data_IF_340468423485
#
_entry.id   IF_340468423485
#
_cell.length_a   1.000
_cell.length_b   1.000
_cell.length_c   1.000
_cell.angle_alpha   90.00
_cell.angle_beta   90.00
_cell.angle_gamma   90.00
#
_symmetry.space_group_name_H-M   'P 1'
#
loop_
_entity.id
_entity.type
_entity.pdbx_description
1 polymer ?
#
# COMPACT_ATOMS: atom_id res chain seq x y z
N UNK A 1 26.73 5.09 43.18
CA UNK A 1 27.85 3.66 42.95
C UNK A 1 26.29 2.75 43.44
N UNK A 2 26.83 1.46 42.53
CA UNK A 2 26.60 0.34 42.50
C UNK A 2 24.89 -0.13 42.90
N UNK A 3 24.55 -1.33 41.84
CA UNK A 3 25.16 -1.97 41.21
C UNK A 3 23.82 -3.12 40.51
N UNK A 4 23.89 -3.52 39.43
CA UNK A 4 23.02 -4.35 38.62
C UNK A 4 23.20 -5.57 39.17
N UNK A 5 22.41 -6.59 39.80
CA UNK A 5 22.12 -7.88 39.32
C UNK A 5 20.95 -8.53 38.50
N UNK A 6 21.56 -9.09 37.31
CA UNK A 6 20.89 -9.46 36.10
C UNK A 6 19.62 -10.52 36.08
N UNK A 7 18.92 -11.03 35.34
CA UNK A 7 17.81 -11.41 34.81
C UNK A 7 17.24 -12.94 34.78
N UNK A 8 18.11 -13.86 35.67
CA UNK A 8 18.99 -14.99 35.37
C UNK A 8 19.45 -15.67 36.38
N UNK A 9 18.91 -15.07 37.96
CA UNK A 9 19.36 -15.33 38.87
C UNK A 9 17.74 -16.49 39.70
N UNK A 10 16.72 -16.19 38.98
CA UNK A 10 15.36 -16.88 39.60
C UNK A 10 14.75 -18.20 38.61
N UNK A 11 15.82 -18.70 37.86
CA UNK A 11 15.26 -19.58 36.89
C UNK A 11 15.76 -20.72 37.21
N UNK A 12 16.22 -21.30 38.73
CA UNK A 12 17.39 -21.92 39.21
C UNK A 12 17.01 -22.66 40.38
N UNK A 13 15.67 -22.42 40.58
CA UNK A 13 15.29 -22.52 42.03
C UNK A 13 13.63 -23.57 41.75
N UNK A 14 12.82 -24.03 40.36
CA UNK A 14 11.62 -24.50 40.32
C UNK A 14 12.02 -25.85 39.58
N UNK A 15 12.93 -26.26 39.32
CA UNK A 15 13.57 -28.07 38.67
C UNK A 15 13.24 -28.64 39.50
N UNK A 16 13.70 -28.61 41.22
CA UNK A 16 14.22 -29.21 42.15
C UNK A 16 12.75 -30.48 42.62
N UNK A 17 11.52 -30.64 41.96
CA UNK A 17 10.54 -31.53 42.60
C UNK A 17 9.67 -32.10 41.90
N UNK A 18 10.46 -32.86 40.50
CA UNK A 18 9.58 -33.93 39.81
C UNK A 18 10.79 -35.53 40.31
N UNK A 19 9.57 -36.29 40.41
CA UNK A 19 10.17 -37.60 41.22
C UNK A 19 10.21 -38.22 39.81
N UNK A 20 11.03 -39.38 39.83
CA UNK A 20 11.42 -40.28 38.41
C UNK A 20 10.90 -41.47 38.79
N UNK A 21 10.11 -41.99 37.26
CA UNK A 21 9.22 -43.12 37.86
C UNK A 21 10.00 -44.57 37.51
N UNK A 22 10.10 -45.22 38.76
CA UNK A 22 10.47 -46.33 39.26
C UNK A 22 9.99 -47.09 40.54
N UNK A 23 8.60 -47.62 40.36
CA UNK A 23 8.62 -48.83 41.53
C UNK A 23 6.98 -48.90 41.02
N UNK A 24 6.55 -50.05 40.54
CA UNK A 24 5.33 -51.04 40.24
C UNK A 24 4.79 -51.15 41.91
N UNK A 25 3.62 -50.84 42.09
CA UNK A 25 2.67 -51.16 43.00
C UNK A 25 1.50 -52.53 42.83
N UNK A 26 1.25 -53.24 43.73
CA UNK A 26 0.46 -54.45 43.60
C UNK A 26 -1.21 -53.95 43.40
N UNK A 27 -2.06 -55.05 43.06
CA UNK A 27 -3.33 -54.44 42.45
C UNK A 27 -4.40 -54.07 43.34
N UNK A 28 -5.46 -53.53 42.94
CA UNK A 28 -7.04 -53.18 43.73
C UNK A 28 -6.91 -51.83 44.53
N UNK A 29 -7.37 -51.00 44.16
CA UNK A 29 -9.03 -50.49 44.56
C UNK A 29 -9.47 -49.48 43.56
N UNK A 30 -10.75 -50.14 42.41
CA UNK A 30 -11.39 -49.00 42.01
C UNK A 30 -11.75 -48.12 42.80
N UNK A 31 -11.24 -46.55 42.22
CA UNK A 31 -12.05 -45.34 41.76
C UNK A 31 -11.23 -44.77 40.82
N UNK A 32 -12.26 -44.43 39.77
CA UNK A 32 -11.92 -44.16 38.57
C UNK A 32 -10.93 -42.80 38.58
N UNK A 33 -9.26 -42.76 38.07
CA UNK A 33 -8.57 -41.62 38.14
C UNK A 33 -8.97 -40.67 36.70
N UNK A 34 -10.11 -40.70 35.93
CA UNK A 34 -10.82 -39.60 34.86
C UNK A 34 -11.15 -39.27 35.89
N UNK A 35 -12.06 -38.99 37.15
CA UNK A 35 -12.61 -38.22 38.13
C UNK A 35 -12.10 -36.52 38.43
N UNK A 36 -10.59 -36.86 38.84
CA UNK A 36 -9.39 -36.53 39.68
C UNK A 36 -9.02 -35.09 38.46
N UNK A 37 -8.66 -36.01 37.43
CA UNK A 37 -7.87 -35.12 36.08
C UNK A 37 -8.91 -33.83 35.86
N UNK A 38 -10.20 -34.05 35.28
CA UNK A 38 -11.08 -33.39 34.95
C UNK A 38 -11.15 -31.94 35.82
N UNK A 39 -11.02 -32.32 37.54
CA UNK A 39 -11.34 -31.09 38.13
C UNK A 39 -10.23 -30.06 38.22
N UNK A 40 -8.54 -31.01 38.28
CA UNK A 40 -7.40 -30.04 38.19
C UNK A 40 -7.23 -29.43 36.77
N UNK A 41 -7.91 -29.85 35.82
CA UNK A 41 -7.66 -29.65 34.50
C UNK A 41 -8.33 -28.03 34.22
N UNK A 42 -9.95 -27.93 35.01
CA UNK A 42 -10.59 -27.08 35.52
C UNK A 42 -10.28 -25.81 36.12
N UNK A 43 -9.40 -26.23 37.45
CA UNK A 43 -8.56 -25.28 38.64
C UNK A 43 -7.49 -24.75 37.87
N UNK A 44 -7.04 -25.14 36.83
CA UNK A 44 -6.05 -24.30 35.96
C UNK A 44 -6.82 -23.80 34.76
N UNK A 45 -7.49 -24.18 33.98
CA UNK A 45 -7.92 -22.71 32.81
C UNK A 45 -9.05 -21.46 33.52
N UNK A 46 -9.03 -21.94 34.85
CA UNK A 46 -10.17 -20.71 35.78
C UNK A 46 -8.92 -19.88 36.30
N UNK A 47 -7.73 -20.31 36.70
CA UNK A 47 -6.92 -19.27 37.05
C UNK A 47 -5.84 -18.75 35.78
N UNK A 48 -6.28 -19.54 35.05
CA UNK A 48 -5.46 -18.91 33.61
C UNK A 48 -6.31 -17.43 32.91
N UNK A 49 -8.00 -17.75 32.99
CA UNK A 49 -8.46 -16.88 32.77
C UNK A 49 -8.59 -15.81 33.33
N UNK A 50 -8.62 -15.82 34.62
CA UNK A 50 -8.55 -14.81 35.87
C UNK A 50 -7.06 -13.64 35.41
N UNK A 51 -5.75 -14.67 35.44
CA UNK A 51 -4.82 -13.81 34.88
C UNK A 51 -4.77 -13.25 33.88
N UNK A 52 -5.70 -13.86 32.70
CA UNK A 52 -5.88 -12.95 31.77
C UNK A 52 -6.48 -12.25 31.10
N UNK A 53 -7.79 -12.22 32.02
CA UNK A 53 -9.13 -11.18 32.35
C UNK A 53 -7.86 -9.76 32.93
N UNK A 54 -7.61 -10.19 34.26
CA UNK A 54 -6.61 -9.07 34.80
C UNK A 54 -5.56 -8.17 33.95
N UNK A 55 -5.10 -9.27 33.33
CA UNK A 55 -4.27 -8.32 32.50
C UNK A 55 -4.80 -7.86 31.39
N UNK A 56 -5.69 -8.33 30.62
CA UNK A 56 -6.30 -7.31 29.71
C UNK A 56 -7.46 -6.26 30.44
N UNK A 57 -7.76 -5.86 31.56
CA UNK A 57 -8.76 -5.06 32.37
C UNK A 57 -7.49 -3.83 32.68
N UNK A 58 -6.10 -4.31 33.02
CA UNK A 58 -5.07 -3.23 33.05
C UNK A 58 -5.03 -3.06 31.97
N UNK A 59 -4.35 -3.63 30.72
CA UNK A 59 -4.31 -3.22 29.24
C UNK A 59 -5.11 -2.13 29.21
N UNK A 60 -6.60 -2.57 28.67
CA UNK A 60 -8.07 -1.83 28.67
C UNK A 60 -7.70 -0.15 29.42
N UNK A 61 -7.46 -0.11 30.66
CA UNK A 61 -7.33 0.91 31.54
C UNK A 61 -6.17 1.98 31.48
N UNK A 62 -5.11 1.42 30.60
CA UNK A 62 -4.01 2.07 30.18
C UNK A 62 -4.24 2.60 28.37
N UNK A 63 -5.22 1.94 28.04
CA UNK A 63 -5.77 2.49 26.99
C UNK A 63 -6.93 3.50 26.75
N UNK A 64 -7.65 3.44 27.97
CA UNK A 64 -8.74 4.50 27.78
C UNK A 64 -7.69 5.93 28.73
N UNK A 65 -6.80 6.19 28.77
CA UNK A 65 -6.47 7.21 29.05
C UNK A 65 -5.66 7.72 27.67
N UNK A 66 -5.58 7.62 26.95
CA UNK A 66 -5.84 8.09 25.19
C UNK A 66 -6.50 8.56 24.41
N UNK A 67 -8.27 7.77 25.04
CA UNK A 67 -8.84 8.11 23.84
C UNK A 67 -10.15 8.80 24.80
N UNK A 68 -9.51 9.84 25.42
CA UNK A 68 -10.52 11.09 26.12
C UNK A 68 -10.00 12.31 25.69
N UNK A 69 -9.43 12.38 24.43
CA UNK A 69 -8.98 13.70 23.93
C UNK A 69 -9.42 14.03 22.56
N UNK A 70 -10.79 13.86 22.61
CA UNK A 70 -11.96 13.90 21.31
C UNK A 70 -11.27 15.08 20.44
N UNK A 71 -10.91 15.16 19.18
CA UNK A 71 -10.10 16.11 18.22
C UNK A 71 -11.07 17.72 18.24
N UNK A 72 -12.51 17.15 18.32
CA UNK A 72 -13.12 18.35 18.65
C UNK A 72 -13.00 19.18 19.32
N UNK A 73 -12.54 19.19 20.42
CA UNK A 73 -12.06 19.68 22.21
C UNK A 73 -11.60 20.50 21.81
N UNK A 74 -10.36 20.62 21.08
CA UNK A 74 -9.61 21.66 20.89
C UNK A 74 -9.78 21.97 19.64
N UNK A 75 -10.63 22.24 18.81
CA UNK A 75 -11.24 22.75 17.49
C UNK A 75 -11.11 24.77 17.80
N UNK A 76 -11.12 24.95 16.44
CA UNK A 76 -11.38 26.83 17.37
C UNK A 76 -12.79 27.12 16.39
N UNK A 77 -14.07 27.75 16.67
CA UNK A 77 -14.83 27.78 16.79
C UNK A 77 -15.22 28.50 15.39
N UNK A 78 -14.40 29.28 15.14
CA UNK A 78 -14.28 30.63 13.91
C UNK A 78 -13.76 29.66 12.54
N UNK A 79 -12.60 28.72 12.62
CA UNK A 79 -12.04 27.96 11.52
C UNK A 79 -12.65 26.55 11.36
N UNK A 80 -13.02 26.24 12.45
CA UNK A 80 -13.04 24.97 12.41
C UNK A 80 -11.91 23.89 12.51
N UNK A 81 -10.85 24.71 12.35
CA UNK A 81 -9.46 23.82 12.81
C UNK A 81 -8.93 23.56 13.95
N UNK A 82 -8.17 22.77 14.42
CA UNK A 82 -7.38 22.62 15.67
C UNK A 82 -6.62 23.91 15.79
N UNK A 83 -6.74 24.07 17.10
CA UNK A 83 -6.04 25.55 17.17
C UNK A 83 -4.93 26.02 16.65
N UNK A 84 -4.43 26.97 16.25
CA UNK A 84 -3.29 27.79 15.82
C UNK A 84 -3.15 28.83 16.79
N UNK A 85 -2.19 28.62 17.97
CA UNK A 85 -1.46 29.61 18.25
C UNK A 85 -2.83 30.14 19.48
N UNK A 86 -3.40 29.35 19.78
CA UNK A 86 -4.56 29.16 20.96
C UNK A 86 -4.38 30.32 21.83
N UNK A 87 -5.19 31.65 21.94
CA UNK A 87 -6.00 32.42 23.25
C UNK A 87 -7.05 31.99 23.77
N UNK A 88 -7.00 32.10 25.40
CA UNK A 88 -8.38 32.46 26.10
C UNK A 88 -8.96 33.55 26.12
N UNK A 89 -9.55 33.83 25.98
CA UNK A 89 -10.48 35.32 26.12
C UNK A 89 -10.86 35.15 28.01
N UNK A 90 -11.66 36.66 28.35
CA UNK A 90 -11.61 36.62 29.21
C UNK A 90 -13.40 35.72 30.16
N UNK A 91 -14.26 35.71 29.06
CA UNK A 91 -15.08 34.58 29.24
C UNK A 91 -14.26 33.01 29.45
N UNK A 92 -13.39 32.87 28.94
CA UNK A 92 -12.92 31.20 28.97
C UNK A 92 -12.77 30.53 27.69
N UNK A 93 -13.42 31.07 26.74
CA UNK A 93 -13.40 30.77 25.19
C UNK A 93 -12.00 30.63 24.27
N UNK A 94 -12.05 29.93 23.75
CA UNK A 94 -10.55 29.84 23.04
C UNK A 94 -10.43 29.77 21.27
N UNK A 95 -10.18 30.89 20.61
CA UNK A 95 -9.77 30.31 19.21
C UNK A 95 -8.56 30.82 18.54
N UNK A 96 -7.81 30.34 17.75
CA UNK A 96 -7.13 31.00 17.08
C UNK A 96 -6.78 32.44 17.29
N UNK A 97 -5.16 33.07 17.86
CA UNK A 97 -5.02 34.12 17.87
C UNK A 97 -5.60 34.77 16.71
N UNK A 98 -5.21 34.35 15.29
CA UNK A 98 -5.41 35.29 13.95
C UNK A 98 -6.95 35.55 14.06
N UNK A 99 -7.83 34.31 14.29
CA UNK A 99 -9.21 34.04 13.96
C UNK A 99 -10.20 35.11 15.10
N UNK A 100 -9.92 35.20 16.27
CA UNK A 100 -10.41 36.18 17.01
C UNK A 100 -9.68 37.49 16.94
N UNK A 101 -8.61 38.03 16.62
CA UNK A 101 -7.86 38.80 16.33
C UNK A 101 -8.68 39.51 15.09
N UNK A 102 -9.20 39.01 13.86
CA UNK A 102 -9.95 39.59 12.71
C UNK A 102 -11.27 39.74 12.66
N UNK A 103 -11.83 38.79 13.89
CA UNK A 103 -13.42 38.87 13.99
C UNK A 103 -13.62 40.57 15.22
N UNK A 104 -12.43 40.96 15.61
CA UNK A 104 -12.80 41.62 16.40
C UNK A 104 -11.96 42.92 15.45
N UNK A 105 -10.73 42.95 14.36
CA UNK A 105 -10.59 44.12 14.21
C UNK A 105 -12.06 44.56 12.86
N UNK A 106 -12.97 43.22 12.21
CA UNK A 106 -13.97 43.77 11.36
C UNK A 106 -14.79 45.00 12.59
N UNK A 107 -14.65 44.76 13.34
CA UNK A 107 -16.14 45.78 14.15
C UNK A 107 -15.59 46.19 15.49
N UNK A 108 -14.10 46.99 14.80
CA UNK A 108 -13.25 48.10 15.57
C UNK A 108 -13.50 49.42 15.67
N UNK A 109 -14.86 49.81 14.91
CA UNK A 109 -15.31 51.21 14.91
C UNK A 109 -16.11 50.96 15.56
N UNK A 110 -16.53 49.98 16.62
CA UNK A 110 -17.35 50.47 17.81
C UNK A 110 -17.36 50.07 19.11
N UNK A 111 -16.02 50.26 19.07
CA UNK A 111 -15.16 50.15 20.83
C UNK A 111 -15.38 49.31 21.41
N UNK A 112 -16.22 48.18 21.08
CA UNK A 112 -16.79 46.96 21.69
C UNK A 112 -16.57 46.03 21.31
N UNK A 113 -16.04 45.08 22.23
CA UNK A 113 -15.65 43.90 21.68
C UNK A 113 -16.13 42.30 21.88
N UNK A 114 -16.73 41.70 21.18
CA UNK A 114 -17.75 40.71 21.74
C UNK A 114 -17.04 39.04 21.28
N UNK A 115 -17.46 38.19 22.48
CA UNK A 115 -16.85 36.75 22.07
C UNK A 115 -18.04 36.21 21.09
N UNK A 116 -17.73 35.51 20.01
CA UNK A 116 -18.67 34.69 19.19
C UNK A 116 -19.04 33.56 19.89
N UNK A 117 -18.77 32.70 21.17
CA UNK A 117 -19.69 31.90 21.31
C UNK A 117 -20.97 32.56 22.43
N UNK A 118 -20.08 33.12 23.49
CA UNK A 118 -21.54 33.60 24.39
C UNK A 118 -21.67 35.34 24.53
N UNK A 119 -21.44 35.60 23.19
CA UNK A 119 -21.58 37.26 23.39
C UNK A 119 -21.26 37.95 24.20
N UNK A 120 -20.37 37.63 25.15
CA UNK A 120 -20.10 38.60 26.14
C UNK A 120 -19.45 39.92 25.64
N UNK A 121 -19.71 40.75 26.20
CA UNK A 121 -18.72 42.05 25.37
C UNK A 121 -17.78 42.64 26.40
N UNK A 122 -16.47 43.24 25.73
CA UNK A 122 -15.24 43.64 26.89
C UNK A 122 -14.95 45.43 26.31
N UNK A 123 -14.80 46.10 27.06
CA UNK A 123 -14.38 47.43 27.04
C UNK A 123 -13.32 47.81 28.14
N UNK A 124 -11.68 48.17 27.67
CA UNK A 124 -11.43 48.04 26.89
C UNK A 124 -11.15 46.90 25.84
N UNK A 125 -10.71 47.02 24.55
CA UNK A 125 -10.34 45.57 23.81
C UNK A 125 -9.15 44.64 24.94
N UNK A 126 -9.48 43.49 24.67
CA UNK A 126 -8.56 42.91 25.56
C UNK A 126 -7.37 42.03 24.92
N UNK A 127 -6.46 42.01 26.34
CA UNK A 127 -5.00 41.63 25.37
C UNK A 127 -5.27 40.37 25.33
N UNK A 128 -4.95 40.32 24.04
CA UNK A 128 -4.45 38.52 23.47
C UNK A 128 -3.06 37.96 23.89
N UNK A 129 -2.84 36.64 24.68
CA UNK A 129 -1.67 36.08 24.93
C UNK A 129 -1.83 35.06 24.19
N UNK A 130 -0.86 33.62 24.13
CA UNK A 130 -1.29 32.54 23.88
C UNK A 130 -0.65 31.75 24.89
N UNK A 131 -1.97 30.95 24.53
CA UNK A 131 -2.47 29.89 26.03
C UNK A 131 -1.17 28.70 25.94
N UNK A 132 -0.33 28.70 26.80
CA UNK A 132 0.95 28.19 26.62
C UNK A 132 0.61 26.30 27.06
N UNK A 133 -0.42 26.63 27.62
CA UNK A 133 -0.72 25.08 28.21
C UNK A 133 -1.51 24.28 27.20
N UNK A 134 -2.21 25.19 26.45
CA UNK A 134 -3.67 24.59 25.39
C UNK A 134 -2.60 24.19 24.02
N UNK A 135 -1.79 25.80 23.57
CA UNK A 135 -0.75 25.18 22.36
C UNK A 135 0.23 23.41 22.81
N UNK A 136 0.48 23.69 24.23
CA UNK A 136 1.41 22.13 24.58
C UNK A 136 0.66 20.77 24.49
N UNK A 137 -0.63 21.15 24.65
CA UNK A 137 -1.81 20.10 24.55
C UNK A 137 -1.82 19.53 23.20
N UNK A 138 -2.33 20.73 22.33
CA UNK A 138 -2.39 20.72 21.26
C UNK A 138 -1.15 20.38 20.61
N UNK A 139 -0.19 20.54 20.48
CA UNK A 139 1.10 19.93 19.62
C UNK A 139 1.75 18.72 20.76
N UNK A 140 0.90 18.23 21.39
CA UNK A 140 1.51 16.36 21.95
C UNK A 140 0.52 15.97 21.59
N UNK A 141 -0.78 16.64 21.08
CA UNK A 141 -1.78 15.47 20.25
C UNK A 141 -1.70 15.51 18.41
N UNK A 142 -1.23 16.61 18.16
CA UNK A 142 -0.50 16.77 16.94
C UNK A 142 0.49 15.70 16.65
N UNK A 143 1.85 15.75 17.98
CA UNK A 143 2.76 14.72 17.61
C UNK A 143 2.30 13.13 18.56
N UNK A 144 1.48 13.00 19.22
CA UNK A 144 0.78 11.55 19.30
C UNK A 144 0.09 11.21 18.27
N UNK A 145 -0.63 12.21 16.99
CA UNK A 145 -0.72 11.45 15.64
C UNK A 145 -0.08 11.18 14.90
N UNK A 146 1.60 11.97 14.84
CA UNK A 146 2.55 11.67 14.29
C UNK A 146 3.41 10.13 14.42
N UNK A 147 3.07 10.13 15.70
CA UNK A 147 4.31 8.64 16.23
C UNK A 147 3.32 7.35 16.09
N UNK A 148 2.08 7.29 16.17
CA UNK A 148 1.60 6.58 15.53
C UNK A 148 1.59 6.31 13.88
N UNK A 149 2.58 5.36 13.58
CA UNK A 149 2.60 5.16 12.42
C UNK A 149 1.28 3.60 12.04
N UNK A 150 -0.08 3.89 11.70
CA UNK A 150 -0.84 4.25 11.26
C UNK A 150 -2.07 4.90 10.23
N UNK A 151 -2.65 3.52 8.98
CA UNK A 151 -2.60 4.74 8.00
C UNK A 151 -3.58 5.59 7.96
N UNK A 152 -3.92 6.19 8.88
CA UNK A 152 -5.45 6.64 8.78
C UNK A 152 -5.79 8.28 8.41
N UNK A 153 -4.91 8.61 8.28
CA UNK A 153 -5.06 10.23 7.74
C UNK A 153 -4.13 10.78 6.51
N UNK A 154 -3.54 10.42 5.24
CA UNK A 154 -2.97 10.98 4.53
C UNK A 154 -3.60 11.48 3.31
N UNK A 155 -3.31 12.49 2.88
CA UNK A 155 -4.29 13.65 2.12
C UNK A 155 -4.17 12.35 1.17
N UNK A 156 -5.32 12.74 -0.16
CA UNK A 156 -4.84 11.93 -1.44
C UNK A 156 -3.87 12.61 -2.03
N UNK A 157 -2.92 12.34 -2.69
CA UNK A 157 -1.58 12.53 -3.63
C UNK A 157 -1.82 12.24 -5.01
N UNK A 158 -1.15 12.47 -5.63
CA UNK A 158 -1.27 12.65 -7.37
C UNK A 158 -1.19 11.01 -7.32
N UNK A 159 -2.09 10.42 -8.07
CA UNK A 159 -2.67 8.94 -8.70
C UNK A 159 -3.63 7.94 -7.53
N UNK A 160 -3.69 8.63 -5.83
CA UNK A 160 -4.83 8.19 -5.20
C UNK A 160 -6.13 8.27 -5.21
N UNK A 161 -6.87 7.78 -5.37
CA UNK A 161 -8.23 7.42 -5.38
C UNK A 161 -8.66 9.02 -3.70
N UNK A 162 -9.28 9.78 -3.93
CA UNK A 162 -9.67 10.93 -3.00
C UNK A 162 -10.94 10.02 -2.64
N UNK A 163 -11.42 10.81 -1.19
CA UNK A 163 -12.83 10.54 -0.35
C UNK A 163 -14.01 11.23 -1.04
N UNK A 164 -14.98 11.33 -1.72
CA UNK A 164 -16.01 11.82 -1.91
C UNK A 164 -16.79 12.92 -0.89
N UNK A 165 -16.32 12.39 0.65
CA UNK A 165 -17.20 12.89 1.35
C UNK A 165 -17.01 13.63 2.65
N UNK A 166 -15.11 13.82 2.31
CA UNK A 166 -14.39 14.75 2.84
C UNK A 166 -14.71 16.67 2.30
N UNK A 167 -14.80 17.44 3.44
CA UNK A 167 -14.90 18.55 3.06
C UNK A 167 -13.85 19.19 2.98
N UNK A 168 -13.10 20.19 2.18
CA UNK A 168 -11.89 20.43 1.83
C UNK A 168 -10.87 19.90 0.95
N UNK A 169 -9.90 19.77 2.01
CA UNK A 169 -8.88 18.90 1.24
C UNK A 169 -9.14 17.58 1.40
N UNK A 170 -9.46 16.78 0.12
CA UNK A 170 -9.47 15.29 0.43
C UNK A 170 -8.65 14.09 1.02
N UNK A 171 -9.00 13.26 1.50
CA UNK A 171 -7.95 12.27 2.30
C UNK A 171 -8.33 10.95 1.64
N UNK A 172 -7.35 10.33 1.35
CA UNK A 172 -7.23 8.99 1.11
C UNK A 172 -8.02 8.03 0.58
N UNK A 173 -8.96 7.59 -0.13
CA UNK A 173 -9.93 6.26 -0.16
C UNK A 173 -9.08 5.43 0.23
N UNK A 174 -10.11 4.69 1.05
CA UNK A 174 -9.80 3.24 1.67
C UNK A 174 -10.36 2.25 0.61
N UNK A 175 -11.47 2.07 0.56
CA UNK A 175 -12.40 1.23 0.22
C UNK A 175 -13.59 2.22 -0.81
N UNK A 176 -14.15 1.78 -1.64
CA UNK A 176 -14.96 1.71 -2.36
C UNK A 176 -16.45 1.36 -2.11
N UNK A 177 -17.49 1.84 -1.64
CA UNK A 177 -19.15 1.22 -2.11
C UNK A 177 -19.85 0.92 -3.14
N UNK A 178 -19.74 -0.52 -3.85
CA UNK A 178 -20.70 -0.50 -5.02
C UNK A 178 -21.95 0.08 -5.11
N UNK A 179 -22.69 0.16 -3.66
CA UNK A 179 -23.97 0.32 -3.33
C UNK A 179 -24.16 2.23 -3.51
N UNK A 180 -23.23 2.64 -2.80
CA UNK A 180 -22.96 4.24 -2.89
C UNK A 180 -22.30 4.53 -3.82
N UNK A 181 -21.85 3.98 -4.65
CA UNK A 181 -21.19 4.56 -5.76
C UNK A 181 -20.37 5.79 -5.24
N UNK A 182 -19.13 5.42 -4.10
CA UNK A 182 -18.85 6.73 -3.63
C UNK A 182 -17.07 5.80 -2.93
N UNK A 183 -16.54 6.36 -2.68
CA UNK A 183 -14.94 6.43 -1.95
C UNK A 183 -14.65 7.12 -0.84
N UNK A 184 -14.44 6.73 0.09
CA UNK A 184 -14.47 6.46 1.57
C UNK A 184 -12.74 6.42 1.84
N UNK A 185 -13.06 7.52 2.65
CA UNK A 185 -11.47 7.72 3.35
C UNK A 185 -11.87 6.91 5.09
N UNK A 186 -11.06 5.74 5.83
CA UNK A 186 -11.21 5.62 7.03
C UNK A 186 -12.96 5.74 8.00
N UNK A 187 -12.64 7.43 8.26
CA UNK A 187 -13.89 7.87 9.06
C UNK A 187 -14.83 8.00 8.28
N UNK A 188 -15.36 7.76 6.90
CA UNK A 188 -16.46 8.45 6.26
C UNK A 188 -16.67 6.94 6.17
N UNK A 189 -15.76 5.74 6.53
CA UNK A 189 -16.11 4.52 5.61
C UNK A 189 -17.08 3.85 7.40
N UNK A 190 -16.31 4.29 8.60
CA UNK A 190 -16.67 3.94 9.33
C UNK A 190 -18.83 3.31 10.03
N UNK A 191 -19.46 3.96 9.03
CA UNK A 191 -20.76 4.36 9.22
C UNK A 191 -20.85 2.91 8.29
N UNK A 192 -20.51 2.12 7.29
CA UNK A 192 -20.52 0.75 6.65
C UNK A 192 -20.13 -0.19 7.49
N UNK A 193 -19.34 0.03 8.51
CA UNK A 193 -19.20 -0.95 9.63
C UNK A 193 -20.06 -1.09 10.99
N UNK A 194 -20.72 0.19 11.55
CA UNK A 194 -21.02 0.32 12.35
C UNK A 194 -22.96 0.68 12.43
N UNK A 195 -23.34 1.11 11.04
CA UNK A 195 -24.69 1.51 11.03
C UNK A 195 -25.31 0.14 10.16
N UNK A 196 -26.65 -0.56 11.01
CA UNK A 196 -26.77 -1.41 10.25
C UNK A 196 -27.72 -1.32 9.00
N UNK A 197 -28.03 -0.06 8.58
CA UNK A 197 -27.94 0.36 7.38
C UNK A 197 -26.96 0.28 6.17
N UNK A 198 -25.86 0.11 6.48
CA UNK A 198 -24.37 0.40 5.75
C UNK A 198 -24.10 -1.61 5.71
N UNK A 199 -24.00 -1.84 6.95
CA UNK A 199 -23.32 -3.21 6.86
C UNK A 199 -23.29 -3.89 6.06
N UNK A 200 -24.93 -3.70 5.07
CA UNK A 200 -24.60 -5.13 3.88
C UNK A 200 -23.90 -4.50 2.70
N UNK A 201 -23.40 -3.27 2.50
CA UNK A 201 -22.92 -2.35 1.05
C UNK A 201 -21.47 -3.28 1.06
N UNK A 202 -21.74 -3.78 -0.16
CA UNK A 202 -20.31 -4.60 -0.58
C UNK A 202 -19.79 -3.22 -0.99
N UNK A 203 -18.17 -3.72 0.20
CA UNK A 203 -16.97 -2.56 -0.30
C UNK A 203 -15.96 -3.42 -0.92
N UNK A 204 -15.25 -2.42 -1.70
CA UNK A 204 -14.28 -3.22 -2.61
C UNK A 204 -13.03 -2.04 -2.37
N UNK A 205 -11.37 -2.84 -2.46
CA UNK A 205 -10.70 -1.76 -2.49
C UNK A 205 -11.45 -0.14 -3.13
N UNK A 206 -10.10 0.72 -2.72
CA UNK A 206 -10.50 2.07 -3.69
C UNK A 206 -10.21 2.10 -4.80
N UNK A 207 -10.97 2.58 -5.78
CA UNK A 207 -10.96 2.70 -7.14
C UNK A 207 -11.46 4.21 -7.61
N UNK A 208 -10.98 4.27 -8.70
CA UNK A 208 -10.83 5.73 -9.80
C UNK A 208 -12.06 5.02 -10.86
N UNK A 209 -12.44 3.90 -10.85
CA UNK A 209 -13.16 3.33 -11.77
C UNK A 209 -14.44 2.66 -11.86
N UNK A 210 -14.99 3.29 -10.32
CA UNK A 210 -16.13 2.78 -10.10
C UNK A 210 -17.44 2.87 -10.70
N UNK A 211 -17.37 4.08 -11.76
CA UNK A 211 -17.95 4.26 -12.71
C UNK A 211 -18.19 3.60 -14.03
N UNK A 212 -17.12 3.01 -14.32
CA UNK A 212 -17.23 1.54 -15.10
C UNK A 212 -17.57 0.36 -14.88
N UNK A 213 -18.17 0.30 -13.41
CA UNK A 213 -18.30 -0.88 -12.93
C UNK A 213 -20.32 -0.79 -13.16
N UNK A 214 -20.76 0.57 -13.33
CA UNK A 214 -22.43 0.42 -13.01
C UNK A 214 -22.97 0.91 -14.65
N UNK A 215 -23.98 -0.08 -14.77
CA UNK A 215 -24.72 0.25 -16.19
C UNK A 215 -25.59 1.48 -16.25
N UNK A 216 -25.01 2.32 -17.57
CA UNK A 216 -24.97 3.80 -18.11
C UNK A 216 -26.66 3.67 -18.14
N UNK A 217 -27.76 2.58 -18.15
CA UNK A 217 -29.06 2.60 -18.59
C UNK A 217 -29.75 2.69 -17.06
N UNK A 218 -29.39 1.71 -16.30
CA UNK A 218 -30.01 0.75 -15.28
C UNK A 218 -29.31 1.23 -13.89
N UNK A 219 -28.41 2.06 -13.70
CA UNK A 219 -27.99 2.25 -12.27
C UNK A 219 -27.60 1.14 -11.49
N UNK A 220 -27.15 0.20 -12.19
CA UNK A 220 -27.04 -1.24 -11.53
C UNK A 220 -25.58 -1.99 -11.80
N UNK A 221 -25.39 -2.54 -11.27
CA UNK A 221 -23.76 -3.04 -10.89
C UNK A 221 -23.59 -3.92 -12.48
N UNK A 222 -22.77 -3.81 -13.07
CA UNK A 222 -22.53 -5.07 -14.59
C UNK A 222 -21.75 -6.18 -13.80
N UNK A 223 -22.98 -6.97 -13.20
CA UNK A 223 -22.57 -8.57 -12.70
C UNK A 223 -23.13 -9.93 -13.66
N UNK A 224 -23.39 -9.29 -14.98
CA UNK A 224 -23.33 -10.42 -16.17
C UNK A 224 -22.46 -9.67 -17.38
N UNK A 225 -21.79 -11.00 -18.17
CA UNK A 225 -20.93 -11.20 -19.38
C UNK A 225 -22.28 -11.83 -20.68
N UNK A 226 -22.45 -11.10 -21.53
CA UNK A 226 -23.25 -11.15 -22.69
C UNK A 226 -22.21 -11.85 -23.07
N UNK A 227 -21.79 -13.40 -24.31
CA UNK A 227 -20.90 -13.68 -24.80
C UNK A 227 -21.14 -13.38 -26.11
N UNK A 228 -22.41 -13.50 -26.73
CA UNK A 228 -23.28 -13.21 -27.88
C UNK A 228 -22.64 -11.30 -28.48
N UNK A 229 -23.00 -10.60 -27.47
CA UNK A 229 -22.34 -9.14 -27.72
C UNK A 229 -20.51 -8.61 -27.18
N UNK A 230 -19.92 -9.74 -26.39
CA UNK A 230 -19.12 -9.21 -25.37
C UNK A 230 -18.74 -8.59 -24.65
N UNK A 231 -19.53 -7.83 -23.62
CA UNK A 231 -19.48 -6.72 -22.91
C UNK A 231 -20.28 -7.43 -21.67
N UNK A 232 -20.13 -6.78 -20.74
CA UNK A 232 -20.47 -6.61 -19.42
C UNK A 232 -21.69 -6.06 -19.35
N UNK A 233 -22.77 -6.48 -18.73
CA UNK A 233 -24.19 -5.88 -18.22
C UNK A 233 -24.71 -5.89 -17.24
N UNK A 234 -26.06 -5.35 -16.75
CA UNK A 234 -26.81 -5.55 -15.41
C UNK A 234 -27.74 -6.75 -15.70
N UNK A 235 -28.34 -7.34 -14.84
CA UNK A 235 -29.28 -8.34 -14.56
C UNK A 235 -30.52 -7.71 -15.44
N UNK A 236 -30.89 -6.37 -15.62
CA UNK A 236 -31.99 -5.67 -16.21
C UNK A 236 -31.56 -5.40 -17.73
N UNK A 237 -30.43 -5.84 -17.81
CA UNK A 237 -30.62 -5.38 -19.44
C UNK A 237 -30.31 -6.92 -19.85
N UNK A 238 -30.34 -8.20 -19.29
CA UNK A 238 -30.43 -9.43 -19.81
C UNK A 238 -32.04 -9.61 -20.01
N UNK A 239 -32.66 -8.99 -19.37
CA UNK A 239 -34.16 -9.37 -19.38
C UNK A 239 -34.97 -8.11 -20.36
N UNK A 240 -33.86 -7.59 -20.89
CA UNK A 240 -34.26 -6.35 -22.13
C UNK A 240 -33.77 -6.38 -23.27
N UNK A 241 -32.49 -5.43 -23.55
CA UNK A 241 -31.98 -5.97 -24.57
C UNK A 241 -30.76 -7.07 -25.40
N UNK A 242 -30.65 -7.90 -24.07
CA UNK A 242 -29.94 -9.05 -24.22
C UNK A 242 -30.73 -10.47 -24.16
N UNK A 243 -32.17 -9.77 -24.56
CA UNK A 243 -32.97 -10.77 -24.06
C UNK A 243 -32.57 -12.19 -24.93
N UNK A 244 -32.38 -13.51 -24.39
CA UNK A 244 -32.28 -14.65 -25.14
C UNK A 244 -30.84 -14.69 -25.85
N UNK A 245 -29.93 -13.84 -25.27
CA UNK A 245 -28.28 -14.08 -25.71
C UNK A 245 -27.35 -14.75 -24.68
N UNK A 246 -26.73 -16.06 -25.19
CA UNK A 246 -25.86 -16.15 -24.50
C UNK A 246 -25.05 -15.54 -23.15
N UNK A 247 -25.36 -15.59 -21.67
CA UNK A 247 -25.03 -15.03 -20.96
C UNK A 247 -24.43 -15.55 -19.72
N UNK A 248 -23.23 -15.24 -19.06
CA UNK A 248 -23.31 -16.03 -17.91
C UNK A 248 -22.38 -14.70 -17.06
N UNK A 249 -22.33 -15.21 -15.71
CA UNK A 249 -21.91 -14.40 -14.66
C UNK A 249 -20.70 -13.63 -15.19
N UNK A 250 -20.38 -12.26 -14.84
CA UNK A 250 -19.20 -11.56 -15.33
C UNK A 250 -18.01 -12.28 -14.29
N UNK A 251 -18.20 -13.17 -13.27
CA UNK A 251 -16.92 -13.68 -12.47
C UNK A 251 -16.34 -15.13 -12.83
N UNK A 252 -17.44 -15.91 -13.71
CA UNK A 252 -17.27 -16.94 -14.27
C UNK A 252 -16.52 -16.66 -15.65
N UNK A 253 -16.66 -15.57 -16.55
CA UNK A 253 -16.08 -15.44 -17.72
C UNK A 253 -14.66 -14.88 -17.45
N UNK A 254 -14.72 -13.70 -16.63
CA UNK A 254 -13.40 -13.51 -16.05
C UNK A 254 -12.61 -14.43 -15.57
N UNK A 255 -12.86 -15.33 -14.82
CA UNK A 255 -12.32 -17.16 -14.21
C UNK A 255 -11.57 -17.60 -15.77
N UNK A 256 -12.74 -17.70 -16.34
CA UNK A 256 -12.15 -18.32 -17.95
C UNK A 256 -11.19 -17.79 -18.77
N UNK A 257 -11.62 -16.51 -18.91
CA UNK A 257 -10.72 -15.37 -19.79
C UNK A 257 -9.18 -14.86 -19.56
N UNK A 258 -9.38 -15.26 -18.10
CA UNK A 258 -7.90 -15.15 -17.25
C UNK A 258 -7.14 -16.22 -17.68
N UNK A 259 -7.63 -17.35 -17.48
CA UNK A 259 -6.89 -19.10 -17.40
C UNK A 259 -6.45 -18.91 -19.48
N UNK A 260 -7.06 -18.41 -20.42
CA UNK A 260 -7.01 -18.42 -21.35
C UNK A 260 -5.53 -17.40 -21.76
N UNK A 261 -5.80 -16.13 -21.33
CA UNK A 261 -5.05 -15.48 -21.11
C UNK A 261 -3.20 -15.81 -20.80
N UNK A 262 -3.50 -16.60 -19.40
CA UNK A 262 -2.55 -17.15 -19.11
C UNK A 262 -1.79 -18.48 -19.64
N UNK A 263 -2.47 -18.82 -20.54
CA UNK A 263 -2.38 -20.21 -21.72
C UNK A 263 -1.83 -19.32 -22.73
N UNK A 264 -1.84 -18.63 -23.62
CA UNK A 264 -1.75 -18.10 -24.20
C UNK A 264 -0.22 -17.10 -24.11
N UNK A 265 0.00 -16.61 -22.69
CA UNK A 265 1.35 -15.95 -22.50
C UNK A 265 2.29 -17.42 -22.18
N UNK A 266 2.07 -18.60 -21.39
CA UNK A 266 3.17 -19.09 -21.17
C UNK A 266 3.82 -19.70 -22.82
N UNK A 267 2.38 -19.99 -23.99
CA UNK A 267 2.95 -20.35 -25.44
C UNK A 267 3.45 -18.86 -26.10
N UNK A 268 3.24 -17.92 -25.89
CA UNK A 268 4.25 -17.00 -26.02
C UNK A 268 5.62 -16.68 -25.62
N UNK A 269 5.68 -16.80 -24.35
CA UNK A 269 7.27 -17.26 -23.31
C UNK A 269 7.83 -18.18 -24.10
N UNK A 270 6.99 -19.38 -24.49
CA UNK A 270 7.91 -20.66 -24.68
C UNK A 270 8.39 -20.25 -25.92
N UNK A 271 7.63 -19.95 -27.17
CA UNK A 271 8.61 -19.25 -28.59
C UNK A 271 9.51 -18.09 -28.69
N UNK A 272 9.41 -17.13 -27.27
CA UNK A 272 10.62 -16.12 -27.41
C UNK A 272 11.67 -17.28 -26.73
N UNK A 273 11.47 -17.89 -26.02
CA UNK A 273 12.86 -18.77 -25.47
C UNK A 273 13.75 -20.06 -26.37
N UNK A 274 12.45 -20.19 -27.06
CA UNK A 274 12.89 -21.43 -28.43
C UNK A 274 13.58 -20.24 -28.91
N UNK A 275 13.44 -19.21 -29.77
CA UNK A 275 14.09 -18.39 -30.41
C UNK A 275 15.15 -17.38 -29.86
N UNK A 276 14.89 -17.34 -28.97
CA UNK A 276 16.53 -16.61 -28.05
C UNK A 276 17.46 -17.87 -28.17
N UNK A 277 16.99 -18.93 -28.10
CA UNK A 277 18.24 -19.71 -27.98
C UNK A 277 18.71 -20.70 -29.58
N UNK A 278 17.32 -20.29 -30.52
CA UNK A 278 18.00 -20.42 -31.82
C UNK A 278 18.74 -19.61 -32.02
N UNK A 279 18.83 -18.05 -32.40
CA UNK A 279 19.57 -16.41 -31.99
C UNK A 279 20.60 -16.87 -31.62
N UNK A 280 20.91 -17.73 -30.24
CA UNK A 280 22.36 -17.75 -29.79
C UNK A 280 22.90 -18.94 -30.18
N UNK A 281 22.84 -19.96 -30.84
CA UNK A 281 23.18 -20.55 -31.48
C UNK A 281 23.66 -20.36 -32.75
N UNK A 282 22.83 -19.51 -33.88
CA UNK A 282 23.69 -19.07 -34.65
C UNK A 282 24.78 -18.46 -34.53
N UNK A 283 24.54 -17.37 -33.63
CA UNK A 283 25.56 -16.21 -33.28
C UNK A 283 26.76 -17.07 -32.72
N UNK A 284 26.87 -18.25 -32.10
CA UNK A 284 27.67 -18.94 -31.79
C UNK A 284 28.68 -19.39 -32.75
N UNK A 285 27.68 -20.02 -34.03
CA UNK A 285 27.78 -20.78 -34.93
C UNK A 285 29.03 -20.02 -36.35
N UNK A 286 28.27 -18.58 -36.32
CA UNK A 286 28.72 -17.35 -36.72
C UNK A 286 30.59 -16.99 -36.34
N UNK A 287 30.06 -17.28 -34.95
CA UNK A 287 31.41 -16.60 -34.30
C UNK A 287 32.29 -17.72 -34.87
N UNK A 288 32.55 -18.87 -34.60
CA UNK A 288 33.60 -20.28 -34.98
C UNK A 288 33.96 -19.72 -35.81
N UNK A 289 32.77 -19.62 -37.22
CA UNK A 289 33.12 -19.78 -38.31
C UNK A 289 33.90 -18.84 -38.75
N UNK A 290 34.10 -17.22 -38.68
CA UNK A 290 34.49 -16.49 -38.76
C UNK A 290 36.15 -16.83 -37.65
N UNK A 291 36.27 -17.18 -36.92
CA UNK A 291 37.54 -17.58 -36.39
C UNK A 291 38.49 -18.37 -37.01
N UNK A 292 37.29 -19.23 -37.83
CA UNK A 292 38.57 -20.32 -38.47
C UNK A 292 38.51 -19.91 -40.03
N UNK A 293 38.05 -19.04 -40.11
CA UNK A 293 38.11 -18.33 -41.44
C UNK A 293 39.23 -17.21 -41.56
N UNK A 294 39.46 -16.94 -40.04
CA UNK A 294 40.44 -16.25 -39.67
C UNK A 294 41.75 -16.62 -39.30
N UNK A 295 42.00 -17.93 -38.84
CA UNK A 295 43.09 -18.64 -39.27
C UNK A 295 43.65 -19.49 -40.18
N UNK A 296 42.76 -19.20 -41.00
CA UNK A 296 42.67 -20.20 -41.89
C UNK A 296 43.81 -18.92 -43.13
N UNK A 297 43.36 -18.00 -42.65
CA UNK A 297 43.71 -16.45 -43.82
C UNK A 297 44.88 -16.47 -42.99
N UNK A 298 44.98 -16.26 -41.71
CA UNK A 298 46.64 -16.39 -41.06
C UNK A 298 47.56 -17.45 -41.66
N UNK A 299 47.27 -18.54 -41.81
CA UNK A 299 48.25 -19.93 -42.61
C UNK A 299 48.48 -19.53 -43.58
N UNK A 300 47.73 -18.75 -44.53
CA UNK A 300 47.80 -18.65 -45.90
C UNK A 300 48.69 -17.73 -46.26
N UNK A 301 48.04 -16.55 -45.44
CA UNK A 301 49.48 -15.19 -45.54
C UNK A 301 51.08 -16.02 -44.85
N UNK A 302 51.30 -17.01 -43.56
CA UNK A 302 51.98 -17.30 -43.39
C UNK A 302 53.02 -18.19 -44.73
N UNK A 303 52.15 -18.56 -45.49
CA UNK A 303 52.87 -20.22 -46.54
C UNK A 303 53.37 -18.87 -47.81
N UNK A 304 52.27 -18.20 -48.03
CA UNK A 304 52.68 -17.18 -49.13
C UNK A 304 54.31 -16.03 -48.33
N UNK A 305 54.47 -15.92 -47.34
CA UNK A 305 55.55 -15.11 -47.03
C UNK A 305 57.01 -16.34 -46.91
N UNK A 306 56.65 -17.80 -46.58
CA UNK A 306 57.57 -18.48 -46.71
C UNK A 306 57.91 -18.72 -48.31
N UNK A 307 57.19 -18.79 -49.32
CA UNK A 307 56.91 -18.91 -50.84
C UNK A 307 58.18 -17.64 -51.11
N UNK A 308 57.90 -16.74 -51.06
CA UNK A 308 58.89 -15.28 -51.55
C UNK A 308 60.31 -15.55 -50.87
N UNK A 309 60.58 -16.16 -49.96
CA UNK A 309 61.97 -15.94 -49.63
C UNK A 309 62.96 -17.50 -50.49
N UNK A 310 62.51 -17.92 -51.15
CA UNK A 310 62.75 -18.80 -51.83
C UNK A 310 62.82 -18.49 -53.76
N UNK A 311 63.13 -17.56 -53.99
CA UNK A 311 63.38 -17.12 -55.50
C UNK A 311 64.82 -16.35 -55.67
N UNK A 312 65.60 -16.76 -56.72
CA UNK A 312 66.90 -16.56 -56.53
C UNK A 312 66.96 -14.96 -57.63
N UNK A 313 67.77 -14.06 -57.38
CA UNK A 313 67.71 -12.69 -57.67
C UNK A 313 67.64 -12.61 -59.32
N UNK A 314 66.76 -12.44 -60.09
CA UNK A 314 66.51 -12.13 -61.27
C UNK A 314 67.11 -10.48 -61.97
N UNK A 315 68.53 -10.59 -62.34
CA UNK A 315 69.19 -9.14 -62.89
C UNK A 315 68.55 -8.97 -64.23
N UNK A 316 67.50 -7.54 -64.42
CA UNK A 316 66.80 -7.24 -65.35
C UNK A 316 67.64 -5.38 -65.42
N UNK A 317 68.63 -5.26 -65.86
CA UNK A 317 69.17 -4.14 -66.82
C UNK A 317 67.87 -3.84 -67.94
N UNK A 318 67.07 -2.82 -67.85
CA UNK A 318 66.54 -2.27 -68.95
C UNK A 318 67.42 -2.03 -70.30
N UNK A 319 66.77 -1.18 -71.20
CA UNK A 319 65.53 -0.13 -71.21
C UNK A 319 64.51 -0.02 -72.30
N UNK A 320 63.35 0.75 -72.17
CA UNK A 320 62.40 1.71 -72.62
C UNK A 320 62.61 1.99 -74.04
N UNK A 321 61.62 1.85 -74.37
CA UNK A 321 60.54 2.74 -75.36
C UNK A 321 59.11 2.24 -75.39
N UNK A 322 58.01 3.26 -75.26
CA UNK A 322 57.78 4.16 -75.28
C UNK A 322 55.99 4.33 -75.92
N UNK A 323 55.10 4.78 -76.02
CA UNK A 323 54.45 5.70 -76.64
C UNK A 323 53.10 5.90 -75.56
N UNK A 324 53.11 7.22 -76.21
CA UNK A 324 51.93 8.05 -75.17
C UNK A 324 50.51 7.85 -75.77
N UNK A 325 49.05 7.41 -74.92
CA UNK A 325 47.66 7.46 -75.13
C UNK A 325 47.20 8.33 -74.39
N UNK A 326 46.89 9.33 -74.35
CA UNK A 326 46.08 10.20 -74.08
C UNK A 326 44.30 9.77 -73.65
N UNK A 327 43.80 9.83 -72.47
CA UNK A 327 41.95 9.60 -72.61
C UNK A 327 41.69 10.52 -70.90
N UNK A 328 40.69 10.67 -71.13
CA UNK A 328 40.17 12.29 -70.88
C UNK A 328 39.03 11.31 -69.50
N UNK A 329 39.47 12.24 -68.90
CA UNK A 329 38.02 11.73 -67.65
C UNK A 329 36.79 12.35 -67.47
N UNK A 330 35.79 12.13 -67.97
CA UNK A 330 34.54 12.57 -68.46
C UNK A 330 33.76 11.95 -69.12
N UNK A 331 32.53 10.81 -68.54
CA UNK A 331 31.53 10.45 -69.08
C UNK A 331 31.02 9.51 -68.59
N UNK A 332 29.65 9.63 -67.90
CA UNK A 332 28.42 9.33 -68.14
C UNK A 332 28.49 7.80 -66.34
#
# INVERSE_FOLDING_TARGET
MCGGKSVLSLYSLLCSAWPQPNTTPPAAVGRTRKSLRLSLSHAVTEKQNLTLSVSVTVFSKMAQAADLLDQDQFSCPICLDLLKDPVAIPCGHSYCMGCIKGCWDQNDHTGVYSCPQCRETFTPRPVLRRNTMLAEVVEKLKKTGLQAATPAHSYAGPGDVACDFCTGRKHKAVKSCLVCVASFCETHLQPHYESPAFMKHKLTPATGHLQEKICSHHDKLLEVYCRTDQQCICYQCVMDEHRGHDTVSAAAERTEKQKQLGETQRKSQQRIQEREKDLRQAVDSLTVGTDHRRTQQLAAGRAFSGLSQGSPPVNSTEPYCGEQAIWDPSKS
#
